data_IF_709036504933
#
_entry.id   IF_709036504933
#
_cell.length_a   1.000
_cell.length_b   1.000
_cell.length_c   1.000
_cell.angle_alpha   90.00
_cell.angle_beta   90.00
_cell.angle_gamma   90.00
#
_symmetry.space_group_name_H-M   'P 1'
#
loop_
_entity.id
_entity.type
_entity.pdbx_description
1 polymer ?
#
# COMPACT_ATOMS: atom_id res chain seq x y z
N UNK A 1 -10.94 -16.47 23.25
CA UNK A 1 -10.82 -15.57 21.91
C UNK A 1 -9.83 -16.03 21.18
N UNK A 2 -9.93 -16.73 20.22
CA UNK A 2 -9.11 -17.44 19.21
C UNK A 2 -8.98 -16.51 18.38
N UNK A 3 -7.00 -16.33 18.25
CA UNK A 3 -6.40 -15.80 17.29
C UNK A 3 -6.33 -16.82 16.08
N UNK A 4 -7.27 -17.18 15.05
CA UNK A 4 -7.14 -17.48 13.96
C UNK A 4 -6.12 -17.51 13.03
N UNK A 5 -5.05 -17.60 13.52
CA UNK A 5 -3.63 -17.14 12.34
C UNK A 5 -3.76 -17.85 11.39
N UNK A 6 -4.47 -17.40 10.41
CA UNK A 6 -4.73 -18.03 8.88
C UNK A 6 -3.65 -17.51 8.60
N UNK A 7 -2.02 -18.50 8.39
CA UNK A 7 -0.82 -18.82 7.64
C UNK A 7 -1.08 -18.62 6.50
N UNK A 8 -1.89 -17.22 5.46
CA UNK A 8 -1.92 -17.51 4.10
C UNK A 8 -0.69 -15.90 3.52
N UNK A 9 -0.19 -15.82 2.42
CA UNK A 9 0.51 -14.83 2.41
C UNK A 9 -0.57 -13.53 1.99
N UNK A 10 -1.45 -13.15 2.74
CA UNK A 10 -2.02 -12.34 2.57
C UNK A 10 -1.50 -10.95 1.72
N UNK A 11 -2.28 -10.57 0.30
CA UNK A 11 -1.67 -10.02 -0.34
C UNK A 11 -2.18 -8.02 0.09
N UNK A 12 -1.19 -7.18 0.35
CA UNK A 12 -1.88 -5.86 0.09
C UNK A 12 -1.89 -5.25 -0.98
N UNK A 13 -2.65 -4.25 -1.18
CA UNK A 13 -2.75 -3.27 -2.34
C UNK A 13 -2.20 -1.75 -1.99
N UNK A 14 -1.61 -1.49 -2.48
CA UNK A 14 -0.81 -0.07 -2.00
C UNK A 14 -0.66 0.60 -3.00
N UNK A 15 -0.17 1.55 -3.03
CA UNK A 15 0.44 3.18 -4.18
C UNK A 15 1.80 3.41 -4.17
N UNK A 16 2.18 3.10 -5.44
CA UNK A 16 3.76 3.71 -5.19
C UNK A 16 3.79 4.93 -4.99
N UNK A 17 4.56 5.89 -4.09
CA UNK A 17 4.69 7.14 -3.67
C UNK A 17 5.25 8.06 -4.71
N UNK A 18 6.20 7.26 -5.96
CA UNK A 18 6.73 7.85 -6.86
C UNK A 18 6.18 7.71 -8.08
N UNK A 19 5.83 7.07 -8.32
CA UNK A 19 4.60 6.75 -9.65
C UNK A 19 3.55 6.76 -9.90
N UNK A 20 2.98 6.65 -8.73
CA UNK A 20 1.34 6.55 -8.26
C UNK A 20 0.82 4.65 -8.60
N UNK A 21 1.71 4.20 -9.21
CA UNK A 21 1.11 3.17 -9.17
C UNK A 21 0.70 1.75 -8.59
N UNK A 22 0.09 1.14 -8.90
CA UNK A 22 -0.66 0.14 -7.63
C UNK A 22 0.13 -1.26 -7.89
N UNK A 23 0.45 -1.31 -6.65
CA UNK A 23 1.23 -2.52 -6.56
C UNK A 23 0.31 -3.67 -5.41
N UNK A 24 0.62 -5.06 -5.94
CA UNK A 24 0.12 -5.82 -4.73
C UNK A 24 1.54 -6.22 -4.03
N UNK A 25 1.49 -6.13 -2.57
CA UNK A 25 2.89 -6.73 -2.40
C UNK A 25 2.16 -7.89 -0.83
N UNK A 26 3.35 -8.83 -0.21
CA UNK A 26 2.72 -9.71 0.22
C UNK A 26 3.24 -9.08 1.89
N UNK A 27 2.25 -9.18 2.50
CA UNK A 27 2.15 -8.55 3.93
C UNK A 27 3.14 -8.92 4.72
N UNK A 28 3.98 -10.02 4.59
CA UNK A 28 4.55 -10.49 5.16
C UNK A 28 6.01 -10.31 4.83
N UNK A 29 6.35 -9.87 3.82
CA UNK A 29 7.54 -9.27 3.05
C UNK A 29 7.55 -7.83 3.15
N UNK A 30 6.69 -6.46 3.81
CA UNK A 30 6.77 -5.44 4.31
C UNK A 30 7.79 -4.92 4.56
N UNK A 31 8.22 -5.46 5.59
CA UNK A 31 10.06 -5.44 6.21
C UNK A 31 10.95 -5.49 5.12
N UNK A 32 10.68 -6.49 4.68
CA UNK A 32 12.30 -6.41 3.34
C UNK A 32 12.26 -5.50 2.06
N UNK A 33 11.29 -4.54 2.46
CA UNK A 33 11.36 -3.26 1.77
C UNK A 33 11.18 -3.79 0.05
N UNK A 34 9.68 -3.95 -0.62
CA UNK A 34 9.14 -4.36 -2.00
C UNK A 34 9.41 -3.16 -2.51
N UNK A 35 10.10 -3.53 -3.30
CA UNK A 35 9.95 -2.41 -4.80
C UNK A 35 8.74 -2.38 -5.75
N UNK A 36 8.30 -1.31 -6.07
CA UNK A 36 7.23 -1.07 -7.25
C UNK A 36 7.77 -1.60 -8.46
N UNK A 37 7.31 -2.54 -9.07
CA UNK A 37 6.70 -3.23 -10.43
C UNK A 37 7.12 -2.23 -11.26
N UNK A 38 6.60 -0.96 -11.51
CA UNK A 38 6.67 -0.20 -13.00
C UNK A 38 8.16 0.39 -12.39
N UNK A 39 7.77 1.38 -11.43
CA UNK A 39 9.59 1.95 -11.59
C UNK A 39 10.46 1.57 -10.98
N UNK A 40 10.75 0.52 -10.30
CA UNK A 40 11.61 -0.05 -9.02
C UNK A 40 11.88 0.47 -7.91
N UNK A 41 11.47 1.27 -7.45
CA UNK A 41 12.12 2.36 -6.52
C UNK A 41 10.98 1.55 -4.95
N UNK A 42 11.74 1.59 -4.08
CA UNK A 42 11.11 1.02 -2.78
C UNK A 42 9.66 1.52 -2.71
N UNK A 43 9.01 1.00 -2.32
CA UNK A 43 7.48 1.09 -1.60
C UNK A 43 7.79 1.39 -0.21
N UNK A 44 7.78 3.34 -0.18
CA UNK A 44 8.03 3.79 1.42
C UNK A 44 6.08 4.13 1.62
N UNK A 45 5.10 3.46 2.67
CA UNK A 45 4.75 3.80 3.44
C UNK A 45 4.27 5.03 4.61
N UNK A 46 5.26 5.13 4.84
CA UNK A 46 6.17 6.10 5.73
C UNK A 46 6.01 7.66 4.85
N UNK A 47 6.15 7.74 3.53
CA UNK A 47 6.08 8.99 2.77
C UNK A 47 4.64 9.03 2.42
N UNK A 48 4.27 10.59 2.98
CA UNK A 48 2.88 10.88 2.13
C UNK A 48 2.91 11.24 0.91
N UNK A 49 1.57 11.16 0.08
CA UNK A 49 1.38 11.06 -1.41
C UNK A 49 0.29 12.00 -1.47
N UNK A 50 0.87 13.34 -2.48
CA UNK A 50 -0.65 14.14 -2.66
C UNK A 50 -1.70 13.56 -3.31
N UNK A 51 -2.83 14.28 -2.49
CA UNK A 51 -3.89 13.24 -3.46
C UNK A 51 -4.49 14.74 -3.97
N UNK A 52 -5.70 14.29 -4.71
CA UNK A 52 -6.13 15.58 -5.83
C UNK A 52 -7.83 14.86 -5.53
N UNK A 53 -8.91 15.64 -5.95
CA UNK A 53 -10.13 15.06 -5.72
C UNK A 53 -10.02 13.70 -6.78
N UNK A 54 -9.90 13.76 -8.19
CA UNK A 54 -9.94 12.28 -8.42
C UNK A 54 -9.03 10.82 -8.43
N UNK A 55 -8.36 11.39 -7.20
CA UNK A 55 -7.68 10.31 -6.50
C UNK A 55 -7.86 9.99 -5.43
N UNK A 56 -8.73 10.75 -4.38
CA UNK A 56 -9.30 10.46 -3.44
C UNK A 56 -9.53 9.28 -2.47
N UNK A 57 -10.88 9.05 -3.24
CA UNK A 57 -11.94 8.34 -3.50
C UNK A 57 -11.36 6.46 -4.19
N UNK A 58 -10.38 7.02 -4.81
CA UNK A 58 -9.56 5.51 -5.19
C UNK A 58 -8.85 5.20 -4.23
N UNK A 59 -7.87 6.03 -3.71
CA UNK A 59 -7.01 5.91 -2.96
C UNK A 59 -7.62 5.04 -1.22
N UNK A 60 -9.03 5.93 -0.74
CA UNK A 60 -9.53 5.05 0.33
C UNK A 60 -9.88 3.60 -0.17
N UNK A 61 -10.58 3.38 -1.26
CA UNK A 61 -10.81 2.18 -1.26
C UNK A 61 -10.58 1.19 -1.73
N UNK A 62 -9.29 1.69 -2.37
CA UNK A 62 -8.32 0.37 -3.02
C UNK A 62 -7.06 0.06 -2.41
N UNK A 63 -6.92 0.96 -1.24
CA UNK A 63 -5.79 0.40 -0.01
C UNK A 63 -6.16 -0.27 0.73
N UNK A 64 -5.44 -1.32 0.48
CA UNK A 64 -5.87 -2.63 2.05
C UNK A 64 -4.75 -2.06 3.09
N UNK A 65 -4.21 -1.13 3.07
CA UNK A 65 -3.35 -0.50 4.51
C UNK A 65 -4.24 0.36 5.34
N UNK A 66 -4.25 0.97 6.30
CA UNK A 66 -4.86 2.57 6.63
C UNK A 66 -4.45 3.73 6.19
N UNK A 67 -5.40 4.47 5.85
CA UNK A 67 -5.11 5.85 4.65
C UNK A 67 -4.86 6.50 6.27
N UNK A 68 -4.19 7.83 5.99
CA UNK A 68 -4.25 8.92 7.32
C UNK A 68 -4.81 9.76 6.15
N UNK A 69 -5.28 11.00 6.13
CA UNK A 69 -5.23 11.70 4.82
C UNK A 69 -5.30 13.25 5.91
N UNK A 70 -4.12 14.40 5.84
CA UNK A 70 -4.28 15.47 6.19
C UNK A 70 -4.78 16.37 5.13
N UNK A 71 -6.08 17.05 5.67
CA UNK A 71 -6.60 18.01 5.00
C UNK A 71 -6.15 19.56 4.67
#
# INVERSE_FOLDING_TARGET
METDTKSGTQKLTVRCQFCNTWNRISASKVTDGPKCGKCAKPILLERPIPLTDETFTRTINESDVPVAVDF
#
